data_IF_097005310503
#
_entry.id   IF_097005310503
#
_cell.length_a   1.000
_cell.length_b   1.000
_cell.length_c   1.000
_cell.angle_alpha   90.00
_cell.angle_beta   90.00
_cell.angle_gamma   90.00
#
_symmetry.space_group_name_H-M   'P 1'
#
loop_
_entity.id
_entity.type
_entity.pdbx_description
1 polymer ?
#
# COMPACT_ATOMS: atom_id res chain seq x y z
N UNK A 1 -7.39 8.84 13.17
CA UNK A 1 -7.46 9.76 11.64
C UNK A 1 -7.25 9.43 10.48
N UNK A 2 -8.40 9.65 9.80
CA UNK A 2 -8.68 9.19 8.49
C UNK A 2 -7.40 10.39 7.01
N UNK A 3 -6.39 9.67 6.52
CA UNK A 3 -5.22 10.17 5.87
C UNK A 3 -5.79 10.29 4.05
N UNK A 4 -5.74 11.26 3.69
CA UNK A 4 -5.92 11.28 2.37
C UNK A 4 -4.49 10.81 1.29
N UNK A 5 -4.55 9.80 0.38
CA UNK A 5 -3.46 9.97 -0.36
C UNK A 5 -2.66 11.11 -0.99
N UNK A 6 -3.38 11.87 -0.72
CA UNK A 6 -2.84 13.23 -1.07
C UNK A 6 -2.19 13.98 -0.23
N UNK A 7 -1.61 13.08 0.67
CA UNK A 7 -0.57 13.38 2.17
C UNK A 7 0.84 13.48 1.60
N UNK A 8 1.57 15.05 1.30
CA UNK A 8 2.98 15.14 1.16
C UNK A 8 3.86 14.39 1.77
N UNK A 9 3.18 13.53 2.91
CA UNK A 9 4.36 12.31 3.42
C UNK A 9 4.24 11.05 2.51
N UNK A 10 3.19 10.80 1.93
CA UNK A 10 3.42 9.61 1.28
C UNK A 10 3.94 9.81 -0.17
N UNK A 11 4.73 8.86 -0.85
CA UNK A 11 5.64 8.64 -1.35
C UNK A 11 4.99 7.62 -2.51
N UNK A 12 5.07 8.18 -3.88
CA UNK A 12 4.61 7.52 -4.92
C UNK A 12 5.75 7.57 -5.43
N UNK A 13 6.40 6.28 -5.03
CA UNK A 13 7.73 6.05 -5.75
C UNK A 13 8.23 5.53 -6.85
N UNK A 14 7.30 4.62 -7.66
CA UNK A 14 7.23 3.77 -8.89
C UNK A 14 6.31 3.55 -9.39
N UNK A 15 6.14 3.38 -10.53
CA UNK A 15 4.80 3.13 -11.48
C UNK A 15 3.99 4.75 -11.96
N UNK A 16 2.77 4.78 -12.98
CA UNK A 16 2.47 5.89 -12.77
C UNK A 16 1.26 5.57 -11.78
N UNK A 17 0.82 6.83 -11.31
CA UNK A 17 -0.27 7.11 -10.28
C UNK A 17 -0.92 8.34 -10.89
N UNK A 18 -2.24 8.60 -10.83
CA UNK A 18 -2.98 9.65 -10.88
C UNK A 18 -3.88 9.97 -9.63
N UNK A 19 -3.15 11.11 -8.88
CA UNK A 19 -3.28 11.66 -7.54
C UNK A 19 -4.52 12.73 -7.59
N UNK A 20 -5.46 12.60 -7.13
CA UNK A 20 -6.16 13.81 -6.53
C UNK A 20 -6.94 13.79 -4.96
N UNK A 21 -7.46 14.86 -4.47
CA UNK A 21 -7.54 14.87 -3.07
C UNK A 21 -8.32 14.00 -1.87
N UNK A 22 -8.81 12.97 -2.89
CA UNK A 22 -9.59 11.51 -2.26
C UNK A 22 -9.08 10.15 -2.55
N UNK A 23 -8.51 10.36 -3.65
CA UNK A 23 -7.88 8.75 -4.12
C UNK A 23 -6.58 9.29 -4.73
N UNK A 24 -5.54 7.93 -5.01
CA UNK A 24 -4.68 7.88 -5.74
C UNK A 24 -4.83 6.82 -6.60
N UNK A 25 -4.55 6.61 -7.53
CA UNK A 25 -4.83 5.46 -9.18
C UNK A 25 -3.89 5.19 -9.48
N UNK A 26 -3.86 3.53 -9.36
CA UNK A 26 -2.62 3.26 -10.78
C UNK A 26 -3.27 2.14 -11.11
N UNK A 27 -2.92 1.81 -12.32
CA UNK A 27 -2.67 1.41 -13.79
C UNK A 27 -1.71 -0.27 -13.82
N UNK A 28 -0.66 -0.10 -13.28
CA UNK A 28 0.66 -0.54 -14.18
C UNK A 28 1.29 -1.41 -12.47
N UNK A 29 1.51 -2.61 -12.98
CA UNK A 29 2.27 -3.51 -12.08
C UNK A 29 4.09 -2.87 -11.70
N UNK A 30 4.25 -3.14 -10.51
CA UNK A 30 5.15 -2.59 -9.93
C UNK A 30 4.91 -1.32 -8.72
N UNK A 31 3.90 -0.44 -9.46
CA UNK A 31 3.28 0.48 -8.98
C UNK A 31 3.52 0.54 -7.15
N UNK A 32 4.23 1.58 -6.93
CA UNK A 32 4.00 1.79 -5.37
C UNK A 32 4.03 2.97 -4.83
N UNK A 33 3.43 2.61 -3.88
CA UNK A 33 3.80 3.56 -2.11
C UNK A 33 4.13 3.59 -1.17
N UNK A 34 4.59 4.37 -0.23
CA UNK A 34 5.00 4.02 0.90
C UNK A 34 5.39 5.65 1.67
N UNK A 35 5.34 4.92 2.98
CA UNK A 35 5.40 6.13 4.34
C UNK A 35 5.71 5.79 5.57
N UNK A 36 6.06 6.47 6.34
CA UNK A 36 6.36 6.22 7.46
C UNK A 36 5.80 7.11 9.07
N UNK A 37 5.35 5.71 9.74
CA UNK A 37 4.12 6.13 10.53
C UNK A 37 4.65 5.76 11.76
N UNK A 38 4.62 6.23 13.35
CA UNK A 38 4.39 5.82 14.63
C UNK A 38 3.41 5.08 15.24
N UNK A 39 2.43 4.92 14.43
CA UNK A 39 1.13 4.26 14.70
C UNK A 39 1.23 3.07 16.07
N UNK A 40 1.94 1.79 14.87
CA UNK A 40 2.39 0.92 16.07
C UNK A 40 2.93 0.72 17.24
N UNK A 41 3.77 1.96 17.49
CA UNK A 41 4.17 2.61 19.05
C UNK A 41 3.15 2.98 19.96
N UNK A 42 2.51 3.97 18.96
CA UNK A 42 1.12 5.18 19.83
C UNK A 42 0.13 4.60 20.07
N UNK A 43 -0.59 3.69 20.27
CA UNK A 43 -2.04 3.66 20.14
C UNK A 43 -2.93 2.65 18.92
N UNK A 44 -3.79 2.31 19.46
CA UNK A 44 -3.88 1.50 18.00
C UNK A 44 -2.88 0.58 17.30
N UNK A 45 -2.57 -0.66 17.58
CA UNK A 45 -1.79 -1.45 16.91
C UNK A 45 -1.83 -1.46 15.56
N UNK A 46 -2.75 -1.23 14.65
CA UNK A 46 -3.29 -1.53 13.63
C UNK A 46 -3.48 0.02 12.53
N UNK A 47 -2.53 -0.59 11.35
CA UNK A 47 -2.89 0.74 10.05
C UNK A 47 -3.81 -0.15 9.45
N UNK A 48 -4.92 1.05 8.89
CA UNK A 48 -6.20 0.24 7.94
C UNK A 48 -5.95 1.12 6.67
N UNK A 49 -5.98 0.44 5.79
CA UNK A 49 -5.42 0.89 4.27
C UNK A 49 -6.90 0.26 3.59
N UNK A 50 -7.76 1.58 2.77
CA UNK A 50 -8.50 0.65 2.13
C UNK A 50 -8.57 0.93 0.83
N UNK A 51 -8.50 0.27 -0.12
CA UNK A 51 -8.60 -0.10 -1.59
C UNK A 51 -9.83 -0.29 -2.32
N UNK A 52 -10.07 -0.16 -3.71
CA UNK A 52 -11.14 -0.31 -4.47
C UNK A 52 -10.61 -0.78 -5.78
N UNK A 53 -11.33 -1.88 -6.53
CA UNK A 53 -10.94 -2.17 -7.55
C UNK A 53 -11.95 -1.69 -8.63
N UNK A 54 -12.37 -0.27 -9.49
CA UNK A 54 -14.06 -0.41 -9.81
C UNK A 54 -14.69 -1.05 -11.14
N UNK A 55 -13.53 -1.94 -11.35
CA UNK A 55 -14.43 -3.36 -12.62
C UNK A 55 -12.97 -4.84 -12.42
N UNK A 56 -13.91 -5.47 -11.27
CA UNK A 56 -13.76 -7.00 -11.02
C UNK A 56 -13.93 -7.64 -12.33
N UNK A 57 -12.62 -8.42 -12.95
CA UNK A 57 -13.32 -9.30 -13.66
C UNK A 57 -12.46 -10.49 -13.21
N UNK A 58 -12.84 -11.99 -13.15
CA UNK A 58 -12.34 -12.53 -12.69
C UNK A 58 -10.72 -13.28 -13.45
N UNK A 59 -10.03 -13.57 -12.72
CA UNK A 59 -8.64 -13.78 -13.30
C UNK A 59 -7.93 -12.85 -14.08
N UNK A 60 -8.28 -11.88 -13.57
CA UNK A 60 -7.74 -10.42 -14.08
C UNK A 60 -7.06 -9.73 -12.70
N UNK A 61 -7.77 -10.11 -11.29
CA UNK A 61 -7.39 -9.82 -9.91
C UNK A 61 -6.21 -9.57 -9.69
N UNK A 62 -5.47 -8.40 -9.54
CA UNK A 62 -4.23 -8.18 -8.89
C UNK A 62 -3.91 -8.70 -7.80
N UNK A 63 -2.49 -8.75 -7.28
CA UNK A 63 -2.04 -8.82 -5.77
C UNK A 63 -1.77 -7.84 -5.70
N UNK A 64 -1.62 -7.28 -4.39
CA UNK A 64 -1.27 -5.91 -3.46
C UNK A 64 -0.60 -7.12 -2.71
N UNK A 65 0.89 -7.03 -2.73
CA UNK A 65 2.16 -6.81 -1.81
C UNK A 65 2.50 -5.69 -0.56
N UNK A 66 3.06 -5.91 0.70
CA UNK A 66 3.17 -5.39 1.02
C UNK A 66 4.43 -5.39 2.17
N UNK A 67 5.06 -4.55 2.68
CA UNK A 67 6.35 -4.79 3.57
C UNK A 67 6.39 -3.69 4.72
N UNK A 68 6.58 -4.38 5.85
CA UNK A 68 7.07 -3.38 6.97
C UNK A 68 8.69 -2.84 7.49
N UNK A 69 9.11 -1.80 7.20
CA UNK A 69 10.93 -2.35 8.00
C UNK A 69 11.30 -2.82 6.92
N UNK A 70 10.78 -3.21 5.74
CA UNK A 70 11.56 -4.70 5.05
C UNK A 70 11.57 -6.13 5.59
N UNK A 71 11.28 -5.91 6.66
CA UNK A 71 11.08 -6.97 7.38
C UNK A 71 10.18 -8.51 6.99
N UNK A 72 8.64 -7.23 7.18
CA UNK A 72 7.48 -8.61 7.28
C UNK A 72 7.31 -8.12 5.43
N UNK A 73 6.81 -9.20 5.07
CA UNK A 73 6.59 -9.54 4.10
C UNK A 73 5.35 -10.34 3.39
N UNK A 74 4.22 -9.45 3.21
CA UNK A 74 2.54 -10.28 2.94
C UNK A 74 2.27 -10.02 1.48
N UNK A 75 1.47 -10.35 1.54
CA UNK A 75 0.35 -10.14 0.03
C UNK A 75 -0.74 -10.32 0.23
N UNK A 76 -2.03 -10.21 -0.78
CA UNK A 76 -3.34 -10.43 -0.37
C UNK A 76 -3.97 -10.42 -2.01
N UNK A 77 -4.68 -10.80 -2.58
CA UNK A 77 -5.74 -10.96 -3.70
C UNK A 77 -6.19 -9.83 -4.02
N UNK A 78 -7.02 -8.56 -4.66
CA UNK A 78 -7.63 -7.91 -4.66
C UNK A 78 -8.70 -8.23 -4.82
N UNK A 79 -10.10 -7.29 -3.75
CA UNK A 79 -11.54 -7.43 -4.05
C UNK A 79 -11.82 -6.17 -4.69
N UNK A 80 -13.19 -5.87 -5.12
CA UNK A 80 -13.87 -4.99 -5.49
C UNK A 80 -13.54 -3.97 -4.50
N UNK A 81 -13.69 -4.08 -2.87
CA UNK A 81 -13.58 -3.23 -1.85
C UNK A 81 -12.55 -3.93 -1.36
N UNK A 82 -11.08 -3.29 -0.51
CA UNK A 82 -10.30 -4.15 -0.30
C UNK A 82 -9.96 -3.30 1.28
N UNK A 83 -10.36 -3.97 2.35
CA UNK A 83 -9.79 -3.38 3.55
C UNK A 83 -8.62 -4.10 4.10
N UNK A 84 -6.94 -3.80 4.33
CA UNK A 84 -5.93 -4.39 4.99
C UNK A 84 -5.80 -3.68 5.89
N UNK A 85 -5.41 -4.59 7.03
CA UNK A 85 -5.38 -4.17 8.32
C UNK A 85 -3.65 -4.64 8.72
N UNK A 86 -2.76 -4.02 8.68
CA UNK A 86 -1.47 -4.13 8.81
C UNK A 86 -0.95 -3.89 10.73
N UNK A 87 -0.14 -4.94 10.80
CA UNK A 87 0.62 -5.71 10.48
C UNK A 87 -0.41 -7.07 10.64
N UNK A 88 -0.24 -7.76 9.49
CA UNK A 88 -1.03 -8.88 9.52
C UNK A 88 0.00 -10.10 10.11
N UNK A 89 -0.67 -10.84 10.66
CA UNK A 89 -0.21 -11.97 11.28
C UNK A 89 0.84 -11.65 12.65
N UNK A 90 0.83 -10.20 13.11
CA UNK A 90 1.43 -10.17 14.48
C UNK A 90 0.26 -9.89 15.38
N UNK A 91 -0.13 -10.25 16.45
CA UNK A 91 -1.27 -10.26 17.47
C UNK A 91 -0.82 -8.63 18.27
N UNK A 92 0.29 -8.37 18.42
CA UNK A 92 0.59 -7.17 19.01
C UNK A 92 2.62 -6.59 18.56
N UNK A 93 1.94 -5.34 17.74
CA UNK A 93 2.94 -4.71 17.39
C UNK A 93 4.36 -4.37 18.20
N UNK A 94 3.53 -4.45 19.36
CA UNK A 94 4.45 -3.25 20.32
C UNK A 94 5.11 -4.54 21.54
N UNK A 95 4.75 -5.88 21.19
CA UNK A 95 5.35 -7.29 22.25
C UNK A 95 6.21 -7.80 21.13
N UNK A 96 5.76 -7.37 19.90
CA UNK A 96 6.82 -8.74 18.62
C UNK A 96 7.75 -8.02 18.71
N UNK A 97 8.91 -8.78 19.09
CA UNK A 97 10.57 -8.87 19.27
C UNK A 97 11.14 -7.99 17.80
N UNK A 98 10.21 -7.91 16.55
CA UNK A 98 10.79 -7.77 15.10
C UNK A 98 10.58 -6.10 15.00
N UNK A 99 9.76 -6.08 15.80
CA UNK A 99 8.60 -4.68 15.96
C UNK A 99 8.82 -3.77 17.33
N UNK A 100 9.04 -4.36 18.39
CA UNK A 100 9.64 -3.89 19.63
C UNK A 100 10.72 -2.98 19.27
N UNK A 101 10.88 -1.46 20.30
CA UNK A 101 12.00 -1.28 20.12
C UNK A 101 12.25 -0.01 18.71
N UNK A 102 11.26 -0.50 17.93
CA UNK A 102 11.35 0.22 16.82
C UNK A 102 10.31 1.55 17.04
N UNK A 103 10.91 3.17 16.92
CA UNK A 103 10.21 4.08 17.35
C UNK A 103 9.36 4.39 15.80
N UNK A 104 9.69 4.59 14.80
CA UNK A 104 8.81 4.70 13.36
C UNK A 104 9.20 3.24 12.72
N UNK A 105 7.56 2.84 12.00
CA UNK A 105 7.65 1.79 11.04
C UNK A 105 7.37 2.67 9.19
N UNK A 106 8.43 1.85 8.36
CA UNK A 106 8.21 2.40 6.77
C UNK A 106 7.52 1.09 6.21
N UNK A 107 6.40 1.63 5.80
CA UNK A 107 5.65 0.81 5.15
C UNK A 107 5.69 1.36 3.49
N UNK A 108 5.67 0.14 2.74
CA UNK A 108 5.60 0.21 1.41
C UNK A 108 4.33 -0.71 0.85
N UNK A 109 3.49 -0.45 -0.24
CA UNK A 109 3.03 -1.39 -0.53
C UNK A 109 2.83 -1.08 -1.82
N UNK A 110 3.29 -2.19 -2.74
CA UNK A 110 3.18 -2.22 -4.33
C UNK A 110 2.23 -3.48 -4.82
N UNK A 111 1.78 -3.23 -6.36
CA UNK A 111 1.18 -4.14 -7.12
C UNK A 111 1.93 -5.10 -7.77
N UNK A 112 1.77 -6.34 -7.24
CA UNK A 112 2.64 -7.12 -7.45
C UNK A 112 3.06 -7.67 -8.94
N UNK A 113 1.51 -7.95 -9.32
CA UNK A 113 1.07 -8.36 -10.37
C UNK A 113 -0.20 -8.32 -10.94
N UNK A 114 0.02 -7.45 -12.47
CA UNK A 114 -1.39 -7.33 -13.14
C UNK A 114 -1.18 -8.08 -14.03
N UNK A 115 -2.55 -9.14 -14.51
CA UNK A 115 -2.44 -10.23 -15.22
C UNK A 115 -1.47 -9.80 -16.42
N UNK A 116 -0.29 -10.75 -16.68
CA UNK A 116 0.65 -10.28 -17.31
C UNK A 116 0.14 -10.66 -18.79
N UNK A 117 -0.89 -11.68 -19.54
CA UNK A 117 -1.27 -12.43 -20.45
C UNK A 117 -2.49 -12.02 -21.09
N UNK A 118 -2.69 -10.82 -20.91
CA UNK A 118 -4.25 -10.74 -21.07
C UNK A 118 -4.15 -9.10 -21.37
N UNK A 119 -4.34 -8.61 -22.78
CA UNK A 119 -4.58 -7.13 -22.78
C UNK A 119 -5.33 -5.70 -22.14
N UNK A 120 -3.90 -4.92 -21.53
CA UNK A 120 -4.24 -4.12 -20.43
C UNK A 120 -4.85 -2.84 -20.53
N UNK A 121 -5.36 -2.37 -22.13
CA UNK A 121 -5.85 -1.11 -22.47
C UNK A 121 -7.07 -1.36 -23.36
N UNK A 122 -8.44 -0.16 -23.32
CA UNK A 122 -8.95 -0.30 -24.63
C UNK A 122 -9.16 1.38 -24.64
N UNK A 123 -8.43 1.70 -25.96
CA UNK A 123 -9.48 2.64 -26.64
C UNK A 123 -11.03 1.85 -27.85
N UNK A 124 -12.33 2.80 -27.92
CA UNK A 124 -13.49 2.67 -28.21
C UNK A 124 -14.10 1.69 -27.66
N UNK A 125 -14.28 1.35 -26.29
CA UNK A 125 -15.53 0.76 -25.51
C UNK A 125 -15.01 -0.92 -24.98
N UNK A 126 -13.89 -0.32 -24.18
CA UNK A 126 -13.08 -1.86 -23.91
C UNK A 126 -12.79 -1.21 -22.31
N UNK A 127 -12.75 -2.42 -20.85
CA UNK A 127 -12.31 -1.66 -19.92
C UNK A 127 -11.39 -2.60 -19.31
N UNK A 128 -10.62 -1.11 -18.29
CA UNK A 128 -9.43 -1.33 -17.70
C UNK A 128 -9.62 -2.41 -16.40
N UNK A 129 -9.25 -3.52 -16.60
CA UNK A 129 -9.47 -4.35 -15.18
C UNK A 129 -8.47 -4.39 -14.03
N UNK A 130 -7.52 -3.38 -14.68
CA UNK A 130 -6.62 -3.33 -13.50
C UNK A 130 -6.09 -2.40 -12.86
N UNK A 131 -6.95 -1.42 -12.62
CA UNK A 131 -7.32 -0.25 -11.85
C UNK A 131 -6.88 -0.59 -10.49
N UNK A 132 -6.11 0.21 -9.86
CA UNK A 132 -6.47 -0.07 -8.10
C UNK A 132 -6.75 1.30 -7.81
N UNK A 133 -7.58 1.76 -6.72
CA UNK A 133 -7.49 2.88 -6.40
C UNK A 133 -7.41 2.61 -4.96
N UNK A 134 -6.22 3.46 -4.38
CA UNK A 134 -6.23 4.00 -2.60
C UNK A 134 -7.00 4.89 -2.71
N UNK A 135 -8.40 4.82 -1.21
CA UNK A 135 -8.96 5.45 -0.93
C UNK A 135 -8.19 6.19 -0.05
N UNK A 136 -8.52 5.93 1.33
CA UNK A 136 -7.83 6.33 2.45
C UNK A 136 -6.74 5.14 2.85
N UNK A 137 -5.95 5.87 4.33
CA UNK A 137 -5.09 5.41 5.05
C UNK A 137 -5.98 5.77 6.61
N UNK A 138 -6.29 4.75 7.02
CA UNK A 138 -6.37 5.03 8.65
C UNK A 138 -5.35 4.54 9.50
N UNK A 139 -4.92 5.01 10.52
CA UNK A 139 -4.37 5.32 11.58
C UNK A 139 -4.86 5.48 13.30
N UNK A 140 -4.26 5.17 14.24
CA UNK A 140 -4.61 6.02 15.47
C UNK A 140 -4.56 7.41 15.59
N UNK A 141 -5.63 8.48 16.61
CA UNK A 141 -5.54 9.54 16.37
C UNK A 141 -4.16 10.16 16.93
N UNK A 142 -3.60 9.54 17.59
CA UNK A 142 -2.30 9.88 18.33
C UNK A 142 -1.02 9.93 17.94
N UNK A 143 -1.36 8.86 17.13
CA UNK A 143 -0.62 8.69 15.80
C UNK A 143 -0.04 10.14 14.22
N UNK A 144 0.91 9.59 13.80
CA UNK A 144 1.08 10.23 12.46
C UNK A 144 1.99 9.63 11.58
N UNK A 145 1.57 9.99 10.62
CA UNK A 145 2.38 9.98 9.26
C UNK A 145 3.48 10.67 9.18
N UNK A 146 5.06 10.76 9.71
CA UNK A 146 6.23 11.19 9.30
C UNK A 146 6.41 11.14 7.89
N UNK A 147 7.65 12.57 7.51
CA UNK A 147 8.30 12.63 6.91
C UNK A 147 8.97 11.26 6.57
N UNK A 148 8.62 10.26 5.35
CA UNK A 148 9.39 9.08 4.67
C UNK A 148 10.71 9.37 4.55
N UNK A 149 12.19 9.41 4.87
CA UNK A 149 12.98 9.19 4.79
C UNK A 149 13.43 7.55 4.11
N UNK A 150 13.34 8.13 2.37
CA UNK A 150 13.61 7.03 1.81
C UNK A 150 15.05 6.18 2.08
N UNK A 151 14.74 4.66 2.13
CA UNK A 151 15.89 4.19 2.73
C UNK A 151 16.87 3.79 1.76
N UNK A 152 17.89 4.38 1.53
CA UNK A 152 19.21 4.15 0.17
C UNK A 152 19.30 2.83 0.24
N UNK A 153 18.61 2.13 -1.31
CA UNK A 153 18.94 0.53 -1.33
C UNK A 153 19.88 1.15 -2.29
N UNK A 154 20.97 0.50 -1.70
CA UNK A 154 21.70 -0.08 -2.54
C UNK A 154 21.63 -1.32 -3.46
N UNK A 155 21.12 -1.33 -4.49
CA UNK A 155 20.90 -2.17 -5.44
C UNK A 155 21.98 -3.07 -5.66
N UNK A 156 22.29 -4.48 -4.80
CA UNK A 156 23.07 -5.28 -5.26
C UNK A 156 22.59 -6.48 -6.79
N UNK A 157 23.14 -6.11 -7.89
CA UNK A 157 22.94 -7.07 -9.00
C UNK A 157 23.85 -8.22 -8.67
N UNK A 158 23.18 -9.78 -8.24
CA UNK A 158 23.54 -11.17 -8.01
C UNK A 158 23.17 -11.61 -9.45
#
# INVERSE_FOLDING_TARGET
MNISPNNQNIYFSKGTWEIDDFRATCYNSGANFNFTTDAFKKGNKSIILNFEMPNVVEGYTPILAWRINGLIWEYAHMSEQMTITLPQGVNDATEDPVMNGIANHYIEVWVRTISINKPRWSWNGNINNNVIILKSITIDDSASILETIQPETTMLCI
#
